data_IF_972684994543
#
_entry.id   IF_972684994543
#
_cell.length_a   1.000
_cell.length_b   1.000
_cell.length_c   1.000
_cell.angle_alpha   90.00
_cell.angle_beta   90.00
_cell.angle_gamma   90.00
#
_symmetry.space_group_name_H-M   'P 1'
#
loop_
_entity.id
_entity.type
_entity.pdbx_description
1 polymer ?
#
# COMPACT_ATOMS: atom_id res chain seq x y z
N UNK A 1 7.89 -17.84 -0.98
CA UNK A 1 6.12 -17.31 -0.81
C UNK A 1 7.11 -17.22 1.10
N UNK A 2 6.56 -15.75 1.09
CA UNK A 2 6.89 -15.70 2.73
C UNK A 2 5.77 -14.86 2.92
N UNK A 3 4.64 -15.70 3.88
CA UNK A 3 3.72 -14.56 4.33
C UNK A 3 3.53 -13.32 4.69
N UNK A 4 2.98 -12.51 3.90
CA UNK A 4 2.58 -11.72 4.52
C UNK A 4 1.66 -11.42 5.66
N UNK A 5 1.77 -10.92 6.71
CA UNK A 5 1.00 -10.71 7.73
C UNK A 5 0.27 -9.72 7.96
N UNK A 6 -1.05 -10.02 7.02
CA UNK A 6 -2.33 -8.94 7.94
C UNK A 6 -2.87 -8.97 9.16
N UNK A 7 -1.94 -7.94 10.01
CA UNK A 7 -2.51 -7.42 10.88
C UNK A 7 -3.69 -6.16 11.91
N UNK A 8 -4.62 -6.56 12.42
CA UNK A 8 -5.83 -5.53 12.22
C UNK A 8 -5.14 -4.24 12.65
N UNK A 9 -3.70 -4.46 13.46
CA UNK A 9 -3.29 -3.23 13.78
C UNK A 9 -3.25 -1.93 12.41
N UNK A 10 -2.69 -2.90 11.13
CA UNK A 10 -2.38 -1.97 10.06
C UNK A 10 -3.61 -2.01 8.99
N UNK A 11 -4.29 -3.09 9.32
CA UNK A 11 -5.52 -2.84 8.25
C UNK A 11 -6.84 -2.79 8.81
N UNK A 12 -7.08 -1.48 9.05
CA UNK A 12 -7.66 -0.79 9.76
C UNK A 12 -8.38 0.00 8.44
N UNK A 13 -9.63 0.91 9.36
CA UNK A 13 -10.92 1.59 8.57
C UNK A 13 -10.23 2.91 8.45
N UNK A 14 -9.36 3.42 9.83
CA UNK A 14 -9.17 4.76 9.63
C UNK A 14 -8.88 5.35 9.32
N UNK A 15 -7.61 5.36 7.88
CA UNK A 15 -7.37 6.11 7.43
C UNK A 15 -7.77 6.22 5.77
N UNK A 16 -9.12 5.32 5.92
CA UNK A 16 -9.94 5.20 4.58
C UNK A 16 -10.75 6.14 4.69
N UNK A 17 -11.66 6.08 6.14
CA UNK A 17 -13.11 6.91 6.76
C UNK A 17 -12.40 8.33 6.74
N UNK A 18 -10.97 8.50 7.00
CA UNK A 18 -9.93 10.07 7.41
C UNK A 18 -10.10 10.47 5.27
N UNK A 19 -9.85 9.62 4.93
CA UNK A 19 -9.42 10.26 3.50
C UNK A 19 -10.63 10.57 2.57
N UNK A 20 -11.93 9.39 2.64
CA UNK A 20 -12.49 9.94 1.48
C UNK A 20 -12.86 10.75 1.49
N UNK A 21 -13.53 11.87 2.34
CA UNK A 21 -14.32 13.47 2.02
C UNK A 21 -13.48 14.19 0.54
N UNK A 22 -11.72 13.85 1.44
CA UNK A 22 -11.06 14.29 0.15
C UNK A 22 -11.26 13.91 -1.77
N UNK A 23 -11.12 12.14 -1.67
CA UNK A 23 -11.29 11.89 -2.68
C UNK A 23 -12.91 12.53 -3.14
N UNK A 24 -14.01 12.46 -2.50
CA UNK A 24 -15.07 12.94 -3.09
C UNK A 24 -15.31 14.07 -3.69
N UNK A 25 -14.66 14.95 -3.51
CA UNK A 25 -14.15 16.08 -4.24
C UNK A 25 -14.05 16.29 -5.02
N UNK A 26 -13.23 15.00 -6.20
CA UNK A 26 -12.77 14.39 -7.57
C UNK A 26 -13.63 13.60 -7.59
N UNK A 27 -14.56 12.39 -6.65
CA UNK A 27 -15.29 11.57 -7.85
C UNK A 27 -16.07 10.91 -6.16
N UNK A 28 -17.10 10.74 -6.75
CA UNK A 28 -18.17 9.59 -5.69
C UNK A 28 -18.29 8.66 -6.52
N UNK A 29 -17.54 7.26 -6.21
CA UNK A 29 -17.75 5.81 -7.51
C UNK A 29 -18.98 5.25 -6.87
N UNK A 30 -19.48 4.70 -8.03
CA UNK A 30 -20.81 4.07 -7.31
C UNK A 30 -20.38 2.50 -7.87
N UNK A 31 -19.30 2.49 -8.44
CA UNK A 31 -18.23 1.14 -8.47
C UNK A 31 -16.85 1.22 -8.45
N UNK A 32 -16.37 0.47 -7.35
CA UNK A 32 -14.24 0.43 -7.30
C UNK A 32 -14.16 -1.14 -7.32
N UNK A 33 -13.07 -1.21 -7.61
CA UNK A 33 -11.89 -1.79 -7.66
C UNK A 33 -10.71 -1.73 -6.95
N UNK A 34 -10.56 -3.23 -6.10
CA UNK A 34 -9.25 -2.85 -4.88
C UNK A 34 -8.04 -4.01 -5.41
N UNK A 35 -7.16 -3.35 -6.06
CA UNK A 35 -6.03 -4.35 -6.40
C UNK A 35 -5.21 -4.52 -5.21
N UNK A 36 -4.81 -5.89 -4.76
CA UNK A 36 -3.63 -5.53 -3.67
C UNK A 36 -4.95 -5.26 -2.20
N UNK A 37 -6.26 -5.79 -2.39
CA UNK A 37 -6.79 -5.13 -1.36
C UNK A 37 -6.95 -5.97 0.22
N UNK A 38 -6.29 -6.65 0.16
CA UNK A 38 -5.67 -7.31 1.75
C UNK A 38 -6.71 -7.90 2.24
N UNK A 39 -7.60 -7.53 3.18
CA UNK A 39 -8.64 -7.24 4.24
C UNK A 39 -9.62 -6.66 3.34
N UNK A 40 -9.69 -5.71 2.52
CA UNK A 40 -10.72 -5.05 1.59
C UNK A 40 -11.42 -4.28 2.66
N UNK A 41 -10.66 -3.31 3.62
CA UNK A 41 -10.86 -2.16 4.71
C UNK A 41 -11.36 -1.04 3.63
N UNK A 42 -11.05 -0.98 2.68
CA UNK A 42 -11.18 0.22 1.62
C UNK A 42 -12.32 0.40 1.16
N UNK A 43 -12.60 -0.93 0.77
CA UNK A 43 -13.64 -1.22 -0.40
C UNK A 43 -14.88 -1.43 0.86
N UNK A 44 -14.50 -1.47 2.27
CA UNK A 44 -15.50 -1.86 3.28
C UNK A 44 -16.34 -0.40 3.40
N UNK A 45 -14.90 0.67 3.42
CA UNK A 45 -15.39 1.96 3.89
C UNK A 45 -16.14 2.73 2.70
N UNK A 46 -15.77 2.45 1.46
CA UNK A 46 -16.40 3.17 0.24
C UNK A 46 -18.05 2.74 0.14
N UNK A 47 -18.20 1.31 0.69
CA UNK A 47 -19.71 0.55 0.26
C UNK A 47 -20.63 1.17 1.56
N UNK A 48 -19.89 1.06 3.08
CA UNK A 48 -20.67 2.24 3.34
C UNK A 48 -21.04 3.77 3.65
N UNK A 49 -20.19 4.15 2.58
CA UNK A 49 -20.50 5.55 2.02
C UNK A 49 -21.13 5.40 0.53
N UNK A 50 -22.16 4.44 0.20
CA UNK A 50 -22.87 4.38 -0.86
C UNK A 50 -22.55 3.63 -2.41
N UNK A 51 -21.08 3.26 -2.26
CA UNK A 51 -20.25 2.59 -3.49
C UNK A 51 -21.46 1.29 -3.26
N UNK A 52 -22.38 0.69 -4.07
CA UNK A 52 -23.12 0.24 -4.66
C UNK A 52 -21.99 -1.35 -5.15
N UNK A 53 -21.17 -1.13 -5.54
CA UNK A 53 -20.56 -2.37 -6.58
C UNK A 53 -18.93 -2.69 -5.92
N UNK A 54 -18.34 -3.42 -5.47
CA UNK A 54 -17.15 -2.94 -5.03
C UNK A 54 -16.93 -4.93 -5.42
N UNK A 55 -15.26 -4.90 -5.70
CA UNK A 55 -14.63 -5.95 -6.21
C UNK A 55 -13.31 -5.80 -5.42
N UNK A 56 -12.88 -6.75 -4.31
CA UNK A 56 -11.37 -6.93 -3.71
C UNK A 56 -10.46 -7.69 -4.54
N UNK A 57 -9.47 -7.66 -5.34
CA UNK A 57 -8.60 -8.54 -5.56
C UNK A 57 -7.18 -8.70 -4.97
N UNK A 58 -6.52 -9.74 -4.34
CA UNK A 58 -5.49 -9.96 -3.46
C UNK A 58 -5.05 -11.36 -4.20
N UNK A 59 -3.94 -12.01 -3.23
CA UNK A 59 -3.25 -13.49 -3.50
C UNK A 59 -4.19 -14.51 -2.67
N UNK A 60 -4.09 -15.53 -3.14
CA UNK A 60 -4.47 -17.02 -2.58
C UNK A 60 -4.20 -16.67 -0.84
N UNK A 61 -3.16 -16.04 -0.35
CA UNK A 61 -2.58 -15.75 0.88
C UNK A 61 -3.54 -15.05 2.07
N UNK A 62 -4.47 -14.54 1.63
CA UNK A 62 -5.49 -13.63 2.44
C UNK A 62 -6.54 -14.95 2.77
N UNK A 63 -6.60 -14.54 4.50
CA UNK A 63 -7.79 -15.18 5.01
C UNK A 63 -9.36 -14.70 4.47
N UNK A 64 -9.89 -15.37 3.47
CA UNK A 64 -11.40 -15.05 3.06
C UNK A 64 -12.50 -15.23 4.48
N UNK A 65 -11.81 -15.98 6.05
CA UNK A 65 -12.45 -15.87 6.81
C UNK A 65 -12.81 -14.04 7.48
N UNK A 66 -11.51 -13.48 7.45
CA UNK A 66 -11.16 -12.18 7.69
C UNK A 66 -11.84 -10.98 7.39
N UNK A 67 -12.13 -11.53 5.73
CA UNK A 67 -12.67 -10.40 5.02
C UNK A 67 -13.36 -9.42 5.84
N UNK A 68 -13.40 -7.99 5.57
CA UNK A 68 -14.18 -6.89 5.66
C UNK A 68 -15.78 -6.71 4.76
N UNK A 69 -15.23 -7.29 3.39
CA UNK A 69 -15.98 -7.13 2.39
C UNK A 69 -16.59 -8.75 2.23
N UNK A 70 -17.70 -9.11 1.42
CA UNK A 70 -18.51 -10.53 1.50
C UNK A 70 -17.60 -11.13 0.32
N UNK A 71 -17.27 -12.66 0.33
CA UNK A 71 -16.84 -13.03 -0.23
C UNK A 71 -16.81 -13.60 -1.74
N UNK A 72 -17.75 -13.34 -2.27
CA UNK A 72 -18.50 -13.14 -3.42
C UNK A 72 -17.95 -11.71 -4.24
N UNK A 73 -17.40 -10.49 -2.86
CA UNK A 73 -16.99 -9.64 -3.73
C UNK A 73 -15.86 -9.93 -3.35
N UNK A 74 -14.95 -10.67 -3.44
CA UNK A 74 -13.05 -10.72 -3.65
C UNK A 74 -12.88 -12.22 -4.54
N UNK A 75 -12.33 -11.75 -5.04
CA UNK A 75 -11.38 -12.53 -6.33
C UNK A 75 -9.69 -12.87 -5.71
N UNK A 76 -9.42 -14.07 -5.25
CA UNK A 76 -8.56 -14.34 -5.56
C UNK A 76 -7.11 -14.72 -6.75
N UNK A 77 -6.56 -13.59 -7.04
CA UNK A 77 -5.54 -13.51 -8.31
C UNK A 77 -4.05 -13.36 -7.95
N UNK A 78 -3.34 -13.82 -8.71
CA UNK A 78 -1.83 -13.34 -9.07
C UNK A 78 -1.62 -12.10 -9.02
N UNK A 79 -1.21 -11.28 -8.32
CA UNK A 79 -0.79 -9.91 -9.04
C UNK A 79 0.05 -9.69 -10.16
N UNK A 80 0.90 -10.55 -10.02
CA UNK A 80 2.16 -10.73 -11.11
C UNK A 80 1.55 -11.30 -12.66
N UNK A 81 0.60 -11.62 -12.89
CA UNK A 81 -0.36 -12.05 -13.77
C UNK A 81 -1.23 -10.74 -14.22
N UNK A 82 -1.57 -10.75 -15.47
CA UNK A 82 -2.53 -10.33 -16.30
C UNK A 82 -4.05 -10.68 -15.60
N UNK A 83 -4.66 -9.51 -15.30
CA UNK A 83 -6.40 -9.78 -14.84
C UNK A 83 -6.70 -9.04 -16.02
N UNK A 84 -7.61 -10.33 -16.61
CA UNK A 84 -8.82 -9.82 -17.46
C UNK A 84 -10.13 -10.03 -16.81
N UNK A 85 -10.49 -8.07 -16.63
CA UNK A 85 -11.84 -7.54 -16.43
C UNK A 85 -13.29 -7.67 -18.02
N UNK A 86 -14.07 -8.47 -17.18
CA UNK A 86 -15.62 -7.61 -18.52
C UNK A 86 -15.85 -6.13 -18.54
N UNK A 87 -15.43 -5.55 -17.57
CA UNK A 87 -15.81 -4.11 -17.69
C UNK A 87 -14.87 -3.71 -17.15
N UNK A 88 -15.27 -2.07 -16.80
CA UNK A 88 -14.35 -0.97 -16.32
C UNK A 88 -15.21 -0.62 -14.58
N UNK A 89 -14.55 -0.10 -13.65
CA UNK A 89 -15.30 0.40 -12.46
C UNK A 89 -14.88 1.92 -12.50
N UNK A 90 -15.86 2.78 -11.41
CA UNK A 90 -15.84 4.30 -11.70
C UNK A 90 -14.51 5.00 -11.15
N UNK A 91 -13.41 3.85 -9.94
CA UNK A 91 -12.47 3.79 -9.37
C UNK A 91 -11.71 2.76 -9.39
N UNK A 92 -10.52 2.54 -9.48
CA UNK A 92 -9.23 1.97 -9.50
C UNK A 92 -8.51 2.00 -8.09
N UNK A 93 -8.36 1.61 -7.10
CA UNK A 93 -7.88 1.33 -5.96
C UNK A 93 -6.48 0.59 -6.36
N UNK A 94 -5.40 1.07 -5.79
CA UNK A 94 -3.93 0.29 -5.89
C UNK A 94 -3.14 0.67 -4.45
N UNK A 95 -2.90 0.59 -2.87
CA UNK A 95 -2.20 1.68 -2.28
C UNK A 95 -1.24 0.66 -1.48
N UNK A 96 0.15 0.90 -1.86
CA UNK A 96 0.82 0.61 -0.88
C UNK A 96 1.12 -0.84 -1.15
N UNK A 97 1.21 -1.66 -2.38
CA UNK A 97 1.35 -2.84 -2.99
C UNK A 97 2.45 -3.03 -3.91
N UNK A 98 2.16 -2.35 -5.11
CA UNK A 98 3.10 -2.30 -5.91
C UNK A 98 5.03 -2.39 -5.93
N UNK A 99 5.41 -2.19 -4.89
CA UNK A 99 6.89 -2.24 -3.91
C UNK A 99 6.95 -3.43 -3.62
N UNK A 100 5.91 -4.42 -3.41
CA UNK A 100 5.86 -5.91 -3.09
C UNK A 100 6.12 -7.01 -4.34
N UNK A 101 5.89 -6.01 -5.53
CA UNK A 101 6.01 -7.01 -6.63
C UNK A 101 7.30 -7.23 -7.07
N UNK A 102 8.13 -8.01 -7.97
CA UNK A 102 9.60 -7.45 -8.88
C UNK A 102 8.72 -6.71 -9.70
N UNK A 103 10.77 -5.90 -9.77
CA UNK A 103 10.01 -4.64 -10.78
C UNK A 103 10.04 -5.27 -12.43
N UNK A 104 10.00 -5.79 -12.70
CA UNK A 104 9.54 -6.38 -13.97
C UNK A 104 8.47 -6.86 -14.31
N UNK A 105 7.20 -6.85 -12.65
CA UNK A 105 6.02 -6.94 -13.24
C UNK A 105 5.03 -5.14 -12.97
N UNK A 106 5.83 -4.42 -13.15
CA UNK A 106 5.53 -3.12 -12.66
C UNK A 106 4.44 -2.50 -14.34
N UNK A 107 4.79 -3.47 -15.10
CA UNK A 107 4.24 -2.70 -16.81
C UNK A 107 3.10 -3.82 -16.08
N UNK A 108 2.82 -5.10 -15.70
CA UNK A 108 1.57 -6.15 -15.64
C UNK A 108 0.60 -5.13 -14.46
N UNK A 109 1.11 -4.77 -13.46
CA UNK A 109 0.17 -3.70 -12.31
C UNK A 109 -0.63 -2.43 -13.37
N UNK A 110 0.42 -1.67 -13.75
CA UNK A 110 -0.20 -0.76 -14.72
C UNK A 110 -1.38 -1.19 -15.10
N UNK A 111 -1.20 -1.90 -16.32
CA UNK A 111 -1.84 -2.63 -17.25
C UNK A 111 -3.59 -2.61 -16.40
N UNK A 112 -3.15 -3.85 -15.24
CA UNK A 112 -4.48 -4.05 -14.74
C UNK A 112 -5.15 -2.87 -14.47
N UNK A 113 -4.43 -2.23 -13.63
CA UNK A 113 -5.20 -0.61 -13.23
C UNK A 113 -5.56 0.37 -14.21
N UNK A 114 -4.80 0.48 -15.43
CA UNK A 114 -5.37 1.53 -16.19
C UNK A 114 -6.62 1.18 -17.42
N UNK A 115 -6.11 -0.23 -17.42
CA UNK A 115 -7.68 -1.03 -18.13
C UNK A 115 -8.73 -1.33 -16.78
N UNK A 116 -8.93 -1.79 -15.88
CA UNK A 116 -9.54 -1.86 -14.47
C UNK A 116 -10.48 -0.27 -14.33
N UNK A 117 -9.75 0.87 -14.34
CA UNK A 117 -10.86 2.15 -14.32
C UNK A 117 -10.19 3.21 -14.98
N UNK A 118 -10.99 4.46 -15.33
CA UNK A 118 -10.10 5.84 -16.14
C UNK A 118 -9.56 6.50 -14.73
N UNK A 119 -10.10 6.38 -13.58
CA UNK A 119 -9.93 6.74 -12.16
C UNK A 119 -9.10 6.18 -11.58
N UNK A 120 -7.98 6.42 -10.91
CA UNK A 120 -7.07 5.43 -10.23
C UNK A 120 -6.59 6.05 -9.00
N UNK A 121 -7.17 5.58 -7.78
CA UNK A 121 -6.24 6.06 -6.78
C UNK A 121 -4.96 5.05 -6.16
N UNK A 122 -3.99 5.77 -6.14
CA UNK A 122 -2.63 4.67 -6.46
C UNK A 122 -1.37 5.15 -5.12
N UNK A 123 -1.04 4.22 -3.97
CA UNK A 123 0.34 5.17 -3.89
C UNK A 123 1.20 3.90 -3.61
N UNK A 124 2.49 4.23 -3.76
CA UNK A 124 3.62 3.22 -3.96
C UNK A 124 4.84 3.43 -3.14
N UNK A 125 5.43 2.80 -1.91
CA UNK A 125 6.34 3.20 -1.63
C UNK A 125 7.86 3.91 -2.17
N UNK A 126 8.29 4.98 -1.81
CA UNK A 126 9.41 5.54 -2.48
C UNK A 126 10.67 5.09 -1.75
N UNK A 127 11.97 5.36 -2.68
CA UNK A 127 13.27 4.65 -2.23
C UNK A 127 13.89 4.69 -0.67
N UNK A 128 14.16 3.30 -0.07
CA UNK A 128 14.11 3.96 1.30
C UNK A 128 13.02 4.17 1.96
N UNK A 129 11.93 4.20 1.98
CA UNK A 129 10.91 4.15 3.06
C UNK A 129 10.75 2.84 4.17
N UNK A 130 11.04 1.59 2.95
CA UNK A 130 10.93 0.29 4.13
C UNK A 130 9.75 -0.37 4.36
N UNK A 131 9.99 -1.71 4.93
CA UNK A 131 8.12 -2.55 4.98
C UNK A 131 8.84 -3.96 5.01
N UNK A 132 7.60 -4.17 5.08
CA UNK A 132 7.40 -5.83 5.45
C UNK A 132 7.87 -6.18 3.80
N UNK A 133 9.14 -6.93 3.52
CA UNK A 133 9.63 -7.21 2.16
C UNK A 133 8.72 -6.36 0.89
N UNK A 134 9.24 -5.12 0.84
CA UNK A 134 9.47 -3.84 0.03
C UNK A 134 10.82 -4.44 -1.00
N UNK A 135 10.41 -4.82 -2.02
CA UNK A 135 11.70 -5.36 -2.93
C UNK A 135 11.54 -4.29 -4.41
N UNK A 136 10.40 -3.44 -4.87
CA UNK A 136 10.50 -2.30 -5.32
C UNK A 136 10.38 -1.68 -5.06
N UNK A 137 11.06 -0.56 -4.38
CA UNK A 137 10.72 0.48 -3.90
C UNK A 137 11.06 1.75 -5.11
N UNK A 138 10.68 3.14 -5.51
CA UNK A 138 10.52 3.52 -6.56
C UNK A 138 10.19 4.64 -6.73
N UNK A 139 11.11 5.54 -7.08
CA UNK A 139 10.67 7.66 -7.27
C UNK A 139 9.53 7.75 -8.04
N UNK A 140 8.64 8.37 -7.78
CA UNK A 140 7.57 8.76 -8.01
C UNK A 140 7.48 9.06 -10.12
N UNK A 141 8.54 9.30 -10.30
CA UNK A 141 8.59 9.93 -11.40
C UNK A 141 8.08 8.09 -12.43
N UNK A 142 9.45 7.14 -11.51
CA UNK A 142 9.03 5.76 -12.57
C UNK A 142 7.49 5.78 -12.80
N UNK A 143 6.59 5.68 -11.43
CA UNK A 143 5.51 5.29 -12.05
C UNK A 143 4.29 6.50 -12.79
N UNK A 144 4.97 7.67 -12.80
CA UNK A 144 4.47 8.63 -14.08
C UNK A 144 4.83 8.59 -15.50
N UNK A 145 5.88 8.13 -15.65
CA UNK A 145 6.46 7.29 -16.91
C UNK A 145 5.68 6.37 -17.08
N UNK A 146 5.26 5.02 -16.83
CA UNK A 146 4.27 3.81 -17.21
C UNK A 146 2.69 4.55 -16.94
N UNK A 147 2.25 5.47 -16.10
CA UNK A 147 0.85 5.78 -16.34
C UNK A 147 0.72 6.99 -17.62
N UNK A 148 1.52 7.96 -17.80
CA UNK A 148 1.61 8.68 -19.28
C UNK A 148 1.75 7.66 -20.62
N UNK A 149 2.50 6.34 -20.38
CA UNK A 149 2.80 5.51 -21.64
C UNK A 149 1.32 4.87 -21.66
N UNK A 150 0.09 5.04 -20.82
CA UNK A 150 -1.18 4.59 -21.12
C UNK A 150 -2.35 5.68 -21.51
N UNK A 151 -1.62 6.89 -20.99
CA UNK A 151 -2.76 8.25 -21.49
C UNK A 151 -3.11 8.62 -19.80
N UNK A 152 -2.20 8.27 -19.25
CA UNK A 152 -2.74 8.61 -17.85
C UNK A 152 -1.83 9.12 -17.41
N UNK A 153 -2.13 10.63 -16.65
CA UNK A 153 -1.04 11.45 -15.91
C UNK A 153 -2.00 11.63 -14.14
N UNK A 154 -0.63 11.93 -13.71
CA UNK A 154 -0.90 11.72 -11.98
C UNK A 154 -0.64 13.27 -11.61
N UNK A 155 -2.20 13.61 -11.11
CA UNK A 155 -2.59 14.60 -10.34
C UNK A 155 -1.95 14.29 -8.39
N UNK A 156 -1.35 15.54 -8.35
CA UNK A 156 -0.82 15.54 -6.84
C UNK A 156 -1.86 16.89 -6.16
N UNK A 157 -3.12 16.26 -5.78
CA UNK A 157 -4.07 16.74 -5.02
C UNK A 157 -4.38 16.33 -3.81
N UNK A 158 -4.13 15.74 -2.78
CA UNK A 158 -3.98 14.87 -1.44
C UNK A 158 -2.79 15.55 -0.80
N UNK A 159 -1.86 15.06 -1.14
CA UNK A 159 -0.71 15.22 -0.33
C UNK A 159 -0.87 16.22 0.62
N UNK A 160 -0.96 17.53 0.26
CA UNK A 160 -0.78 18.90 1.03
C UNK A 160 -2.20 19.08 2.13
N UNK A 161 -3.40 18.06 1.40
CA UNK A 161 -4.24 18.27 2.22
C UNK A 161 -4.15 17.43 3.57
N UNK A 162 -3.29 16.37 3.11
CA UNK A 162 -3.69 15.50 4.40
C UNK A 162 -2.52 15.19 5.45
N UNK A 163 -1.26 16.51 4.74
CA UNK A 163 -0.29 16.00 5.44
C UNK A 163 -0.20 16.08 6.94
N UNK A 164 -1.33 16.78 7.67
CA UNK A 164 -1.04 17.19 9.41
C UNK A 164 -2.33 16.52 9.48
N UNK A 165 -2.80 15.38 9.14
CA UNK A 165 -4.20 14.29 9.29
C UNK A 165 -3.57 13.52 10.16
N UNK A 166 -3.72 13.65 11.57
CA UNK A 166 -3.17 12.34 12.45
C UNK A 166 -3.66 11.08 12.45
N UNK A 167 -5.15 11.09 11.32
CA UNK A 167 -6.24 9.77 11.30
C UNK A 167 -5.62 9.46 10.13
N UNK A 168 -4.29 9.77 9.34
CA UNK A 168 -3.52 8.68 7.95
C UNK A 168 -2.68 8.82 8.57
N UNK A 169 -2.20 7.43 8.40
CA UNK A 169 -0.51 7.23 8.25
C UNK A 169 0.47 7.62 7.39
N UNK A 170 1.47 8.15 7.80
CA UNK A 170 2.27 8.67 7.05
C UNK A 170 2.84 8.37 5.65
N UNK A 171 2.92 7.00 5.60
CA UNK A 171 3.08 6.54 3.73
C UNK A 171 2.00 6.81 2.83
N UNK A 172 0.86 6.88 3.27
CA UNK A 172 -0.19 7.33 2.85
C UNK A 172 0.23 8.95 2.71
N UNK A 173 0.04 9.95 3.58
CA UNK A 173 0.67 11.53 3.13
C UNK A 173 1.58 11.60 2.17
N UNK A 174 2.40 10.91 2.30
CA UNK A 174 3.35 11.25 1.32
C UNK A 174 3.45 10.43 -0.25
N UNK A 175 2.96 9.18 -0.14
CA UNK A 175 2.70 8.51 -1.77
C UNK A 175 1.45 8.56 -2.35
N UNK A 176 -0.07 9.08 -1.70
CA UNK A 176 -1.69 8.56 -2.35
C UNK A 176 -1.61 10.25 -3.51
N UNK A 177 -1.58 9.71 -4.74
CA UNK A 177 -2.29 10.12 -5.72
C UNK A 177 -3.28 9.88 -6.23
N UNK A 178 -3.77 10.86 -7.46
CA UNK A 178 -5.12 10.76 -7.99
C UNK A 178 -4.87 10.67 -9.62
N UNK A 179 -4.52 9.77 -10.34
CA UNK A 179 -4.52 9.12 -11.28
C UNK A 179 -5.31 9.15 -12.60
N UNK A 180 -5.27 10.15 -13.56
CA UNK A 180 -6.39 10.13 -14.31
C UNK A 180 -6.45 9.76 -16.03
N UNK A 181 -6.98 9.49 -16.73
CA UNK A 181 -7.68 9.13 -18.40
C UNK A 181 -7.52 10.52 -18.57
N UNK A 182 -6.21 11.42 -19.23
CA UNK A 182 -6.19 12.63 -19.56
C UNK A 182 -5.41 12.99 -20.77
N UNK A 183 -5.47 13.41 -21.82
CA UNK A 183 -4.30 14.42 -22.80
C UNK A 183 -3.82 15.53 -22.08
N UNK A 184 -4.18 15.44 -21.10
CA UNK A 184 -3.29 17.20 -20.65
C UNK A 184 -1.81 16.90 -20.17
N UNK A 185 -0.31 17.78 -20.17
CA UNK A 185 0.43 17.94 -19.81
C UNK A 185 0.18 17.69 -18.43
N UNK A 186 1.15 16.23 -18.01
CA UNK A 186 1.88 15.99 -16.60
C UNK A 186 2.85 17.24 -16.02
N UNK A 187 2.33 17.02 -14.67
CA UNK A 187 2.42 18.17 -13.91
C UNK A 187 4.02 17.75 -12.83
N UNK A 188 4.97 18.72 -12.46
CA UNK A 188 6.12 17.83 -11.69
C UNK A 188 5.39 17.46 -10.73
N UNK A 189 5.48 15.72 -10.60
CA UNK A 189 5.66 15.22 -9.29
C UNK A 189 7.28 15.29 -8.46
N UNK A 190 6.61 15.78 -7.22
CA UNK A 190 8.27 15.46 -6.57
C UNK A 190 8.31 14.41 -5.43
N UNK A 191 9.13 13.93 -5.20
CA UNK A 191 9.33 13.07 -3.91
C UNK A 191 9.35 13.94 -2.75
N UNK A 192 8.65 13.29 -1.94
CA UNK A 192 8.30 14.20 0.02
C UNK A 192 8.56 12.93 0.57
N UNK A 193 9.76 12.81 1.79
CA UNK A 193 9.65 11.79 2.35
C UNK A 193 9.02 12.51 3.83
N UNK A 194 8.17 11.93 4.12
CA UNK A 194 7.20 12.34 5.43
C UNK A 194 8.10 12.57 6.90
N UNK A 195 8.44 13.26 7.70
CA UNK A 195 8.95 13.78 8.85
C UNK A 195 8.72 12.59 9.86
N UNK A 196 7.38 12.10 10.30
CA UNK A 196 7.30 10.77 10.63
C UNK A 196 8.40 9.80 10.90
N UNK A 197 8.54 9.49 9.75
CA UNK A 197 9.65 8.52 9.13
C UNK A 197 10.87 8.67 9.56
N UNK A 198 11.00 9.50 9.76
CA UNK A 198 12.65 10.44 10.36
C UNK A 198 12.17 9.84 11.70
N UNK A 199 10.93 10.18 12.50
CA UNK A 199 11.35 10.13 13.82
C UNK A 199 11.20 8.45 14.28
N UNK A 200 10.25 7.93 13.50
CA UNK A 200 10.31 6.26 12.99
C UNK A 200 11.63 5.78 13.60
N UNK A 201 12.63 6.02 12.48
CA UNK A 201 13.90 5.90 12.53
C UNK A 201 14.46 5.99 13.74
N UNK A 202 14.40 6.67 14.46
CA UNK A 202 15.12 7.40 15.19
C UNK A 202 14.28 6.59 16.65
N UNK A 203 13.68 6.39 16.40
CA UNK A 203 13.29 5.29 17.78
C UNK A 203 13.09 4.16 17.74
N UNK A 204 13.26 3.29 16.66
CA UNK A 204 14.05 2.25 16.24
C UNK A 204 15.11 2.26 16.64
N UNK A 205 16.35 2.83 16.05
CA UNK A 205 17.68 3.15 16.44
C UNK A 205 17.75 3.21 17.99
N UNK A 206 17.25 3.67 18.87
CA UNK A 206 17.10 4.42 19.87
C UNK A 206 17.17 2.71 20.83
N UNK A 207 15.51 2.22 20.12
CA UNK A 207 15.57 0.93 20.69
C UNK A 207 16.39 -0.32 20.64
N UNK A 208 16.76 -0.35 19.51
CA UNK A 208 18.07 -1.18 18.79
C UNK A 208 19.25 -0.83 19.68
N UNK A 209 19.48 -0.16 19.76
CA UNK A 209 20.93 0.41 20.66
C UNK A 209 21.05 0.27 22.22
N UNK A 210 19.14 0.30 22.15
CA UNK A 210 19.08 -0.42 24.05
C UNK A 210 18.96 -1.59 24.05
N UNK A 211 18.86 -2.44 22.93
CA UNK A 211 18.73 -4.09 23.25
C UNK A 211 20.44 -4.27 23.16
N UNK A 212 20.70 -4.05 22.10
CA UNK A 212 22.27 -3.96 22.00
C UNK A 212 23.37 -3.83 23.52
N UNK A 213 23.03 -2.91 23.72
CA UNK A 213 23.85 -2.43 25.26
C UNK A 213 23.01 -3.34 26.23
N UNK A 214 22.12 -3.89 26.67
CA UNK A 214 21.37 -4.87 27.20
C UNK A 214 22.40 -6.22 27.16
N UNK A 215 22.53 -6.41 26.05
CA UNK A 215 23.18 -7.62 25.49
C UNK A 215 24.61 -7.60 26.07
N UNK A 216 25.56 -6.56 25.50
CA UNK A 216 26.65 -6.79 26.22
C UNK A 216 26.96 -6.62 27.45
N UNK A 217 25.83 -6.12 28.34
CA UNK A 217 26.17 -6.09 29.83
C UNK A 217 25.58 -7.21 30.49
N UNK A 218 25.01 -8.39 29.48
CA UNK A 218 24.43 -9.62 30.16
C UNK A 218 22.77 -9.40 30.62
N UNK A 219 22.37 -8.65 30.86
CA UNK A 219 20.97 -7.93 31.10
C UNK A 219 20.14 -8.34 29.57
N UNK A 220 20.41 -10.18 29.41
CA UNK A 220 19.20 -11.08 28.79
C UNK A 220 18.59 -11.47 29.06
N UNK A 221 16.93 -11.94 28.23
CA UNK A 221 16.53 -12.89 28.77
C UNK A 221 16.66 -14.30 28.75
N UNK A 222 16.59 -15.35 29.79
CA UNK A 222 17.26 -16.61 29.58
C UNK A 222 16.61 -17.46 28.48
N UNK A 223 16.08 -17.07 27.86
CA UNK A 223 15.21 -17.64 26.77
C UNK A 223 16.22 -16.89 25.49
N UNK A 224 16.35 -15.68 25.42
CA UNK A 224 17.29 -15.07 24.54
C UNK A 224 18.98 -15.58 24.66
N UNK A 225 19.04 -15.93 25.67
CA UNK A 225 20.08 -16.54 26.14
C UNK A 225 20.50 -17.86 25.45
N UNK A 226 19.53 -18.89 25.60
CA UNK A 226 19.54 -20.08 25.55
C UNK A 226 19.53 -20.33 24.06
N UNK A 227 18.84 -19.21 22.82
CA UNK A 227 18.45 -19.10 21.54
C UNK A 227 20.18 -18.92 21.15
N UNK A 228 20.53 -17.90 21.71
CA UNK A 228 21.87 -17.61 20.97
C UNK A 228 23.07 -18.31 20.97
N UNK A 229 23.31 -19.44 22.41
CA UNK A 229 24.16 -20.54 22.53
C UNK A 229 23.27 -21.50 21.90
N UNK A 230 22.30 -21.87 21.45
CA UNK A 230 22.19 -23.13 20.06
C UNK A 230 22.17 -22.54 19.25
N UNK A 231 22.34 -21.21 19.08
CA UNK A 231 22.86 -21.23 17.44
C UNK A 231 24.05 -20.97 17.35
N UNK A 232 25.01 -20.48 18.15
CA UNK A 232 26.75 -20.60 18.61
C UNK A 232 27.09 -22.45 18.45
N UNK A 233 26.06 -23.27 18.68
CA UNK A 233 26.34 -24.39 18.60
C UNK A 233 26.06 -25.67 17.40
N UNK A 234 24.91 -25.01 16.78
CA UNK A 234 24.40 -25.27 15.20
C UNK A 234 24.83 -24.76 14.55
N UNK A 235 26.19 -23.44 14.55
CA UNK A 235 26.52 -23.08 13.66
C UNK A 235 27.65 -23.78 12.78
N UNK A 236 27.42 -24.82 11.96
CA UNK A 236 28.31 -25.31 10.80
C UNK A 236 27.42 -24.70 9.70
#
# INVERSE_FOLDING_TARGET
MIDYIHTEEIHNTKAARAFLPFLYEYLKPTSAIDIGCGLGTWLQVLKENGTSEILGVDGDHVDKSKLKIFQNEFLAHDLCVPLILNKKYDLSICLEVAEHLPEEKAEIIIDTLTNSADTILFSAALPFQGGQNHINEQPFAYWVTKFNKRGFIVKDVFRQKIWDNPEIEWWYKQNMFLIVKSNEKQDIIADYYHPERYLQIIHERSRLNRQYFNIIQGKIQALTALKILIKSLIRW
#
